data_IF_840308395226
#
_entry.id   IF_840308395226
#
_cell.length_a   1.000
_cell.length_b   1.000
_cell.length_c   1.000
_cell.angle_alpha   90.00
_cell.angle_beta   90.00
_cell.angle_gamma   90.00
#
_symmetry.space_group_name_H-M   'P 1'
#
loop_
_entity.id
_entity.type
_entity.pdbx_description
1 polymer ?
#
# COMPACT_ATOMS: atom_id res chain seq x y z
N UNK A 1 -13.13 -23.39 -90.76
CA UNK A 1 -14.13 -24.53 -90.67
C UNK A 1 -15.50 -23.61 -89.82
N UNK A 2 -16.53 -24.35 -90.14
CA UNK A 2 -18.29 -23.28 -89.95
C UNK A 2 -18.30 -23.45 -88.48
N UNK A 3 -19.19 -22.92 -88.40
CA UNK A 3 -20.68 -23.33 -86.88
C UNK A 3 -21.33 -24.13 -86.93
N UNK A 4 -21.13 -24.69 -85.44
CA UNK A 4 -23.44 -24.76 -84.87
C UNK A 4 -22.94 -25.15 -84.00
N UNK A 5 -23.19 -24.41 -82.44
CA UNK A 5 -24.75 -24.34 -82.26
C UNK A 5 -25.24 -25.26 -81.54
N UNK A 6 -25.62 -26.21 -80.83
CA UNK A 6 -26.79 -24.80 -79.52
C UNK A 6 -27.44 -26.03 -78.30
N UNK A 7 -27.63 -24.96 -77.24
CA UNK A 7 -28.73 -26.18 -76.15
C UNK A 7 -28.55 -27.02 -74.99
N UNK A 8 -28.36 -26.38 -73.74
CA UNK A 8 -29.70 -26.07 -72.81
C UNK A 8 -30.68 -27.30 -72.06
N UNK A 9 -30.70 -27.42 -71.09
CA UNK A 9 -30.79 -27.24 -69.94
C UNK A 9 -31.68 -27.99 -68.90
N UNK A 10 -31.27 -27.68 -67.49
CA UNK A 10 -32.03 -28.42 -66.25
C UNK A 10 -31.45 -29.42 -65.89
N UNK A 11 -31.72 -29.58 -64.21
CA UNK A 11 -31.81 -28.94 -63.39
C UNK A 11 -32.63 -29.42 -61.82
N UNK A 12 -32.30 -29.04 -60.85
CA UNK A 12 -32.81 -29.40 -59.48
C UNK A 12 -32.76 -29.99 -58.57
N UNK A 13 -32.08 -30.02 -57.66
CA UNK A 13 -33.31 -30.42 -56.52
C UNK A 13 -32.56 -30.18 -54.90
N UNK A 14 -32.97 -29.16 -54.03
CA UNK A 14 -33.05 -28.61 -53.11
C UNK A 14 -32.67 -29.64 -51.96
N UNK A 15 -31.90 -29.33 -51.07
CA UNK A 15 -31.46 -30.30 -49.64
C UNK A 15 -31.19 -29.41 -48.54
N UNK A 16 -31.94 -29.29 -47.94
CA UNK A 16 -31.88 -28.07 -46.51
C UNK A 16 -30.84 -28.53 -45.72
N UNK A 17 -30.07 -28.42 -45.66
CA UNK A 17 -28.82 -28.80 -44.31
C UNK A 17 -29.50 -27.43 -43.03
N UNK A 18 -30.05 -28.63 -42.08
CA UNK A 18 -30.23 -28.48 -40.58
C UNK A 18 -29.03 -27.35 -40.35
N UNK A 19 -28.61 -26.39 -39.61
CA UNK A 19 -28.03 -25.45 -39.22
C UNK A 19 -28.58 -25.24 -37.70
N UNK A 20 -27.93 -26.64 -36.98
CA UNK A 20 -28.27 -26.56 -35.28
C UNK A 20 -27.32 -25.08 -34.91
N UNK A 21 -28.09 -23.97 -34.18
CA UNK A 21 -27.71 -22.98 -33.40
C UNK A 21 -27.76 -23.17 -32.35
N UNK A 22 -26.16 -23.67 -31.93
CA UNK A 22 -26.25 -24.06 -30.52
C UNK A 22 -26.40 -23.01 -29.50
N UNK A 23 -26.98 -22.14 -29.01
CA UNK A 23 -27.04 -20.97 -28.44
C UNK A 23 -26.56 -21.69 -26.98
N UNK A 24 -24.99 -21.13 -26.40
CA UNK A 24 -24.71 -21.58 -25.72
C UNK A 24 -24.86 -20.51 -24.37
N UNK A 25 -26.10 -20.90 -23.82
CA UNK A 25 -26.64 -19.78 -22.71
C UNK A 25 -25.67 -20.38 -21.69
N UNK A 26 -24.68 -19.11 -21.31
CA UNK A 26 -24.24 -19.16 -20.51
C UNK A 26 -24.99 -18.21 -19.06
N UNK A 27 -25.84 -19.34 -18.60
CA UNK A 27 -26.22 -18.46 -17.32
C UNK A 27 -25.17 -18.21 -16.30
N UNK A 28 -24.74 -17.17 -16.78
CA UNK A 28 -23.60 -16.91 -15.73
C UNK A 28 -24.40 -16.59 -14.39
N UNK A 29 -24.50 -17.38 -13.17
CA UNK A 29 -24.60 -17.32 -12.42
C UNK A 29 -24.19 -15.94 -11.54
N UNK A 30 -24.85 -14.86 -11.97
CA UNK A 30 -24.64 -13.29 -11.24
C UNK A 30 -24.43 -13.89 -9.56
N UNK A 31 -23.28 -14.16 -9.45
CA UNK A 31 -23.44 -14.40 -7.47
C UNK A 31 -23.77 -13.23 -7.07
N UNK A 32 -24.94 -13.19 -6.81
CA UNK A 32 -25.43 -12.44 -5.76
C UNK A 32 -24.68 -11.41 -4.76
N UNK A 33 -23.92 -9.81 -4.90
CA UNK A 33 -23.49 -9.77 -4.08
C UNK A 33 -23.52 -9.98 -2.90
N UNK A 34 -22.65 -10.26 -1.90
CA UNK A 34 -22.95 -10.60 -0.63
C UNK A 34 -21.93 -9.75 0.25
N UNK A 35 -22.11 -9.92 1.70
CA UNK A 35 -21.16 -8.38 2.31
C UNK A 35 -22.80 -7.77 2.82
N UNK A 36 -22.00 -6.92 3.92
CA UNK A 36 -22.62 -5.70 4.30
C UNK A 36 -23.30 -4.52 3.18
N UNK A 37 -24.47 -4.12 3.15
CA UNK A 37 -24.89 -3.66 2.74
C UNK A 37 -24.34 -2.10 2.37
N UNK A 38 -23.77 -1.54 3.65
CA UNK A 38 -22.82 -0.15 3.67
C UNK A 38 -21.42 -0.86 4.04
N UNK A 39 -20.51 -0.02 4.10
CA UNK A 39 -19.31 -0.13 4.18
C UNK A 39 -18.85 -0.46 5.65
N UNK A 40 -18.40 -1.28 6.26
CA UNK A 40 -18.27 -1.61 7.61
C UNK A 40 -16.59 -1.23 8.40
N UNK A 41 -16.35 -1.30 9.84
CA UNK A 41 -14.96 -0.95 9.88
C UNK A 41 -14.49 -1.99 11.00
N UNK A 42 -13.70 -3.23 10.73
CA UNK A 42 -13.74 -4.05 11.52
C UNK A 42 -12.75 -3.77 12.51
N UNK A 43 -11.72 -3.56 12.24
CA UNK A 43 -10.36 -3.39 13.02
C UNK A 43 -10.11 -2.45 13.97
N UNK A 44 -11.11 -1.34 13.89
CA UNK A 44 -10.91 -0.71 14.96
C UNK A 44 -12.35 -0.32 15.84
N UNK A 45 -12.22 -0.35 17.37
CA UNK A 45 -13.65 0.01 17.70
C UNK A 45 -14.11 1.65 17.58
N UNK A 46 -15.08 1.83 18.56
CA UNK A 46 -15.00 3.39 18.28
C UNK A 46 -14.84 3.54 19.42
N UNK A 47 -14.23 5.09 19.75
CA UNK A 47 -12.60 5.66 20.58
C UNK A 47 -11.86 4.41 21.14
N UNK A 48 -11.47 4.07 20.33
CA UNK A 48 -9.90 3.41 20.38
C UNK A 48 -8.59 4.23 20.72
N UNK A 49 -7.77 4.11 21.21
CA UNK A 49 -6.74 4.70 21.40
C UNK A 49 -5.70 3.86 20.63
N UNK A 50 -5.04 4.65 19.88
CA UNK A 50 -4.04 3.67 19.10
C UNK A 50 -2.58 4.77 19.48
N UNK A 51 -1.34 4.38 19.41
CA UNK A 51 -0.11 5.03 19.70
C UNK A 51 0.56 5.54 18.46
N UNK A 52 0.23 5.00 17.45
CA UNK A 52 0.96 5.09 16.08
C UNK A 52 0.40 5.74 14.52
N UNK A 53 0.84 7.16 14.30
CA UNK A 53 0.34 8.07 13.63
C UNK A 53 0.15 7.36 12.53
N UNK A 54 0.28 6.55 11.78
CA UNK A 54 -0.35 5.36 10.81
C UNK A 54 -1.14 4.49 10.84
N UNK A 55 -2.83 4.61 10.53
CA UNK A 55 -3.22 3.20 10.75
C UNK A 55 -3.54 2.71 9.96
N UNK A 56 -3.68 1.55 9.97
CA UNK A 56 -4.42 0.62 8.65
C UNK A 56 -5.98 0.09 8.78
N UNK A 57 -6.64 1.09 8.41
CA UNK A 57 -7.85 0.37 8.58
C UNK A 57 -8.62 -0.36 7.55
N UNK A 58 -8.71 -1.59 8.19
CA UNK A 58 -9.32 -2.60 7.49
C UNK A 58 -11.15 -2.68 7.91
N UNK A 59 -11.78 -3.34 6.70
CA UNK A 59 -13.25 -3.10 6.71
C UNK A 59 -13.83 -4.29 5.76
N UNK A 60 -15.30 -4.78 5.82
CA UNK A 60 -15.67 -4.99 5.02
C UNK A 60 -16.88 -4.17 4.13
N UNK A 61 -17.25 -4.85 3.09
CA UNK A 61 -18.01 -4.42 1.92
C UNK A 61 -18.65 -5.22 1.02
N UNK A 62 -19.83 -5.11 0.34
CA UNK A 62 -20.77 -5.67 -0.58
C UNK A 62 -19.69 -5.59 -2.07
N UNK A 63 -19.88 -7.63 -2.29
CA UNK A 63 -18.57 -8.51 -2.77
C UNK A 63 -18.52 -7.61 -4.53
N UNK A 64 -19.23 -6.37 -4.92
CA UNK A 64 -19.20 -6.16 -5.93
C UNK A 64 -18.66 -4.68 -6.08
N UNK A 65 -18.43 -4.18 -5.12
CA UNK A 65 -17.55 -2.75 -4.59
C UNK A 65 -16.19 -2.88 -4.58
N UNK A 66 -15.49 -2.53 -6.11
CA UNK A 66 -14.10 -2.38 -6.03
C UNK A 66 -13.70 -1.35 -5.21
N UNK A 67 -14.04 -0.34 -4.81
CA UNK A 67 -13.25 0.72 -4.80
C UNK A 67 -14.23 1.33 -3.13
N UNK A 68 -13.30 2.41 -2.16
CA UNK A 68 -13.93 2.95 -1.12
C UNK A 68 -13.17 3.96 -1.30
N UNK A 69 -14.31 5.42 -0.61
CA UNK A 69 -13.22 6.54 -0.58
C UNK A 69 -13.00 6.80 1.24
N UNK A 70 -12.11 6.91 1.37
CA UNK A 70 -11.96 7.10 2.41
C UNK A 70 -11.37 8.86 3.25
N UNK A 71 -12.23 9.45 3.53
CA UNK A 71 -12.56 10.92 3.95
C UNK A 71 -11.53 10.56 5.44
N UNK A 72 -10.80 11.74 5.52
CA UNK A 72 -10.02 12.25 6.65
C UNK A 72 -9.21 13.66 6.55
N UNK A 73 -9.73 14.53 7.61
CA UNK A 73 -9.68 15.98 7.58
C UNK A 73 -9.39 16.63 5.88
N UNK A 74 -11.06 16.75 5.42
CA UNK A 74 -11.11 17.17 3.76
C UNK A 74 -9.80 15.97 3.38
N UNK A 75 -9.10 15.59 3.48
CA UNK A 75 -8.51 14.84 2.10
C UNK A 75 -9.16 13.66 1.97
N UNK A 76 -9.93 13.26 0.57
CA UNK A 76 -10.68 12.25 -0.04
C UNK A 76 -9.52 11.51 -0.60
N UNK A 77 -9.07 10.04 0.09
CA UNK A 77 -8.15 8.87 -0.46
C UNK A 77 -9.37 7.77 -1.39
N UNK A 78 -9.30 7.44 -2.83
CA UNK A 78 -9.81 6.11 -3.02
C UNK A 78 -9.06 4.55 -2.76
N UNK A 79 -9.56 4.29 -2.09
CA UNK A 79 -8.60 2.83 -1.79
C UNK A 79 -9.09 1.23 -2.80
N UNK A 80 -8.36 0.56 -2.95
CA UNK A 80 -9.14 -0.76 -3.89
C UNK A 80 -9.25 -1.55 -2.95
N UNK A 81 -11.03 -2.08 -3.02
CA UNK A 81 -11.48 -3.23 -2.46
C UNK A 81 -11.56 -4.55 -3.45
N UNK A 82 -11.03 -5.65 -2.91
CA UNK A 82 -11.19 -6.90 -3.55
C UNK A 82 -11.79 -7.77 -2.17
N UNK A 83 -12.61 -8.55 -3.05
CA UNK A 83 -13.10 -9.85 -2.64
C UNK A 83 -14.47 -9.39 -0.87
N UNK A 84 -14.79 -8.28 -0.92
CA UNK A 84 -15.91 -8.19 -0.36
C UNK A 84 -14.58 -7.05 0.81
N UNK A 85 -13.58 -6.83 1.10
CA UNK A 85 -12.93 -6.35 2.03
C UNK A 85 -12.22 -5.12 0.89
N UNK A 86 -11.39 -4.23 2.00
CA UNK A 86 -10.64 -2.44 2.16
C UNK A 86 -9.42 -3.11 2.78
N UNK A 87 -8.49 -2.31 2.61
CA UNK A 87 -7.80 -1.97 3.78
C UNK A 87 -6.71 -0.26 3.16
N UNK A 88 -6.88 0.35 3.89
CA UNK A 88 -6.47 2.17 3.50
C UNK A 88 -5.92 2.78 4.62
N UNK A 89 -5.03 3.05 4.27
CA UNK A 89 -3.87 3.72 5.30
C UNK A 89 -4.34 4.82 5.79
N UNK A 90 -4.32 5.50 7.02
CA UNK A 90 -4.98 7.15 7.14
C UNK A 90 -3.78 7.57 8.41
N UNK A 91 -3.41 8.65 7.90
CA UNK A 91 -2.21 9.18 8.87
C UNK A 91 -3.01 10.22 9.75
N UNK A 92 -2.63 10.04 10.98
CA UNK A 92 -4.14 10.29 11.98
C UNK A 92 -3.17 11.86 12.71
N UNK A 93 -4.06 12.58 12.91
CA UNK A 93 -2.89 13.59 13.72
C UNK A 93 -3.23 13.53 15.19
N UNK A 94 -2.70 14.02 16.55
CA UNK A 94 -2.64 14.07 17.53
C UNK A 94 -4.20 14.42 18.01
N UNK A 95 -5.04 13.77 19.18
CA UNK A 95 -6.26 13.21 19.35
C UNK A 95 -7.09 12.56 18.31
N UNK A 96 -8.30 13.29 18.64
CA UNK A 96 -9.57 12.78 18.27
C UNK A 96 -9.35 12.82 16.70
N UNK A 97 -9.66 11.22 15.83
CA UNK A 97 -9.80 11.32 14.54
C UNK A 97 -10.81 11.15 13.74
N UNK A 98 -11.97 11.56 13.10
CA UNK A 98 -13.15 10.78 12.79
C UNK A 98 -12.72 10.70 11.30
N UNK A 99 -12.88 9.39 11.15
CA UNK A 99 -12.76 8.93 9.45
C UNK A 99 -13.55 8.37 9.09
N UNK A 100 -14.19 9.28 7.95
CA UNK A 100 -15.44 8.41 6.72
C UNK A 100 -15.29 7.31 5.31
N UNK A 101 -15.45 6.17 5.18
CA UNK A 101 -15.35 5.72 4.91
C UNK A 101 -16.84 5.63 3.59
N UNK A 102 -16.57 5.73 2.84
CA UNK A 102 -18.06 5.83 1.94
C UNK A 102 -17.91 4.88 0.63
N UNK A 103 -18.82 4.44 -0.21
CA UNK A 103 -19.18 3.44 -0.91
C UNK A 103 -20.57 4.29 -1.52
N UNK A 104 -20.96 3.97 -2.85
CA UNK A 104 -22.23 4.19 -3.63
C UNK A 104 -23.32 3.91 -2.80
N UNK A 105 -23.15 2.71 -1.94
CA UNK A 105 -24.47 2.49 -1.21
C UNK A 105 -24.62 2.83 0.15
N UNK A 106 -23.48 3.70 0.64
CA UNK A 106 -23.67 4.54 2.06
C UNK A 106 -22.31 4.93 2.68
N UNK A 107 -22.28 5.50 3.90
CA UNK A 107 -21.25 6.06 4.24
C UNK A 107 -20.84 5.08 5.68
N UNK A 108 -20.02 4.38 6.55
CA UNK A 108 -19.60 4.79 7.84
C UNK A 108 -18.45 4.97 8.73
N UNK A 109 -18.72 5.64 9.63
CA UNK A 109 -17.53 6.12 10.36
C UNK A 109 -16.76 5.96 11.70
N UNK A 110 -15.80 5.62 11.59
CA UNK A 110 -14.97 5.70 12.69
C UNK A 110 -14.18 6.84 13.51
N UNK A 111 -14.46 6.80 14.81
CA UNK A 111 -13.72 7.62 15.72
C UNK A 111 -12.53 7.16 16.26
N UNK A 112 -11.11 7.15 16.28
CA UNK A 112 -10.30 6.86 16.52
C UNK A 112 -9.16 7.78 16.61
N UNK A 113 -8.61 7.34 18.65
CA UNK A 113 -7.91 8.80 19.05
C UNK A 113 -6.33 7.98 18.87
N UNK A 114 -5.82 9.21 18.46
CA UNK A 114 -4.19 9.00 18.19
C UNK A 114 -3.64 9.61 19.67
N UNK A 115 -2.47 9.01 20.38
CA UNK A 115 -1.77 9.50 21.23
C UNK A 115 -0.23 9.10 21.44
N UNK A 116 0.56 9.52 20.75
CA UNK A 116 2.18 9.29 21.45
C UNK A 116 2.25 8.18 22.00
N UNK A 117 3.11 7.24 21.77
CA UNK A 117 3.70 6.81 22.72
C UNK A 117 4.64 6.97 23.55
N UNK A 118 4.66 6.23 24.96
CA UNK A 118 5.36 6.93 25.97
C UNK A 118 6.55 6.31 26.22
N UNK A 119 7.20 5.63 25.40
CA UNK A 119 8.51 4.91 25.16
C UNK A 119 9.47 5.99 25.08
N UNK A 120 10.73 5.56 25.86
CA UNK A 120 11.35 6.50 25.75
C UNK A 120 12.17 6.45 25.09
N UNK A 121 12.35 5.40 24.42
CA UNK A 121 13.11 4.73 23.51
C UNK A 121 12.50 4.59 22.31
N UNK A 122 13.53 5.42 21.52
CA UNK A 122 13.09 5.41 19.89
C UNK A 122 14.13 5.06 19.06
N UNK A 123 13.52 4.60 17.97
CA UNK A 123 14.21 4.04 16.49
C UNK A 123 14.48 5.09 15.85
N UNK A 124 15.95 5.53 15.72
CA UNK A 124 16.50 6.24 14.69
C UNK A 124 16.16 5.36 13.10
N UNK A 125 16.13 6.26 12.26
CA UNK A 125 15.97 5.79 10.62
C UNK A 125 17.28 6.37 9.98
N UNK A 126 18.29 6.11 9.51
CA UNK A 126 19.29 6.06 9.28
C UNK A 126 19.74 5.81 7.82
N UNK A 127 19.44 6.68 6.67
CA UNK A 127 20.00 6.91 5.08
C UNK A 127 21.83 7.06 5.24
N UNK A 128 22.23 6.05 4.38
CA UNK A 128 23.37 5.88 4.58
C UNK A 128 24.24 6.44 2.79
N UNK A 129 25.00 7.51 2.80
CA UNK A 129 25.09 7.63 1.41
C UNK A 129 27.04 7.78 1.87
N UNK A 130 27.30 7.24 0.51
CA UNK A 130 28.79 7.48 0.12
C UNK A 130 29.40 8.65 0.20
N UNK A 131 31.03 9.06 0.49
CA UNK A 131 31.47 9.90 0.36
C UNK A 131 31.67 10.85 -0.96
N UNK A 132 31.33 9.91 -2.39
CA UNK A 132 31.65 9.89 -3.70
C UNK A 132 29.86 10.54 -4.02
N UNK A 133 28.69 10.35 -3.37
CA UNK A 133 27.52 10.36 -3.76
C UNK A 133 26.43 11.13 -3.62
N UNK A 134 25.94 11.64 -4.29
CA UNK A 134 24.67 12.60 -4.03
C UNK A 134 23.43 11.94 -2.90
N UNK A 135 23.43 10.88 -3.04
CA UNK A 135 22.09 9.81 -2.05
C UNK A 135 21.03 9.39 -3.11
N UNK A 136 21.21 10.09 -4.28
CA UNK A 136 19.69 9.07 -5.62
C UNK A 136 20.09 7.44 -4.63
N UNK A 137 18.88 6.99 -5.20
CA UNK A 137 18.90 5.49 -5.35
C UNK A 137 18.18 5.20 -6.76
N UNK A 138 17.94 3.66 -6.70
CA UNK A 138 17.72 2.79 -8.19
C UNK A 138 16.06 3.16 -7.99
N UNK A 139 15.50 3.93 -9.14
CA UNK A 139 14.17 3.38 -9.30
C UNK A 139 13.41 3.32 -10.95
N UNK A 140 12.24 3.13 -10.66
CA UNK A 140 11.77 2.77 -12.23
C UNK A 140 12.34 4.38 -12.82
N UNK A 141 11.69 4.08 -14.60
CA UNK A 141 11.55 5.58 -15.56
C UNK A 141 10.59 6.68 -14.73
N UNK A 142 10.93 8.02 -14.76
CA UNK A 142 10.07 8.90 -14.27
C UNK A 142 9.70 8.99 -12.81
N UNK A 143 9.78 7.84 -11.96
CA UNK A 143 9.81 8.03 -10.13
C UNK A 143 11.37 8.92 -10.20
N UNK A 144 10.83 10.32 -8.85
CA UNK A 144 12.09 10.68 -8.34
C UNK A 144 12.80 10.09 -7.48
N UNK A 145 14.18 9.83 -7.71
CA UNK A 145 15.31 9.15 -7.30
C UNK A 145 16.41 9.88 -6.49
N UNK A 146 15.87 11.02 -6.30
CA UNK A 146 17.06 12.01 -5.50
C UNK A 146 17.10 11.67 -3.85
N UNK A 147 17.86 12.69 -3.08
CA UNK A 147 17.96 12.52 -1.66
C UNK A 147 16.64 12.50 -0.81
N UNK A 148 15.78 13.67 -1.19
CA UNK A 148 14.88 13.73 -0.63
C UNK A 148 13.20 12.81 -0.99
N UNK A 149 13.60 11.91 -2.02
CA UNK A 149 12.35 11.10 -2.35
C UNK A 149 12.94 10.12 -1.29
N UNK A 150 14.29 9.58 -1.25
CA UNK A 150 14.71 8.60 -0.55
C UNK A 150 14.36 9.00 1.13
N UNK A 151 14.79 10.33 1.51
CA UNK A 151 14.20 10.31 3.15
C UNK A 151 12.27 10.28 3.07
N UNK A 152 12.02 10.78 1.91
CA UNK A 152 10.38 10.88 2.28
C UNK A 152 9.73 9.02 2.39
N UNK A 153 10.51 8.12 1.59
CA UNK A 153 10.40 7.52 1.49
C UNK A 153 10.45 6.19 2.84
N UNK A 154 11.79 6.56 3.00
CA UNK A 154 11.90 5.75 4.51
C UNK A 154 11.32 5.79 5.59
N UNK A 155 11.09 7.56 6.00
CA UNK A 155 9.85 8.32 6.69
C UNK A 155 8.67 7.63 6.72
N UNK A 156 7.87 6.97 5.80
CA UNK A 156 6.66 6.21 5.11
C UNK A 156 7.33 4.67 5.40
N UNK A 157 8.31 4.30 4.99
CA UNK A 157 8.41 2.75 5.38
C UNK A 157 8.96 2.68 7.21
N UNK A 158 9.27 3.69 7.90
CA UNK A 158 9.04 3.75 9.54
C UNK A 158 7.85 3.57 10.08
N UNK A 159 6.93 4.83 9.52
CA UNK A 159 5.12 4.66 9.74
C UNK A 159 4.95 3.02 9.36
N UNK A 160 5.20 2.79 8.19
CA UNK A 160 4.25 1.41 7.99
C UNK A 160 5.14 0.19 8.94
N UNK A 161 6.15 0.17 8.99
CA UNK A 161 7.09 -1.13 10.16
C UNK A 161 6.31 -0.80 11.39
N UNK A 162 6.04 0.71 11.58
CA UNK A 162 5.49 0.88 13.43
C UNK A 162 4.18 0.76 13.21
N UNK A 163 2.98 0.45 11.93
CA UNK A 163 1.64 0.02 11.65
C UNK A 163 2.04 -1.96 11.82
N UNK A 164 2.84 -2.29 11.12
CA UNK A 164 2.72 -3.01 10.70
C UNK A 164 3.31 -4.25 12.12
N UNK A 165 4.25 -3.86 12.73
CA UNK A 165 4.41 -4.49 14.44
C UNK A 165 3.28 -4.17 15.02
N UNK A 166 2.51 -2.98 15.25
CA UNK A 166 0.98 -3.01 15.96
C UNK A 166 0.39 -3.69 15.80
N UNK A 167 -0.13 -4.31 14.84
CA UNK A 167 -1.23 -5.08 13.94
C UNK A 167 -0.44 -6.20 14.72
N UNK A 168 0.90 -6.99 14.20
CA UNK A 168 1.16 -8.40 14.79
C UNK A 168 1.21 -8.44 15.97
N UNK A 169 1.94 -7.21 17.24
CA UNK A 169 1.70 -7.59 18.30
C UNK A 169 -0.34 -7.68 18.69
N UNK A 170 -1.15 -7.07 18.26
CA UNK A 170 -2.65 -6.85 18.41
C UNK A 170 -3.03 -8.41 18.07
N UNK A 171 -2.86 -8.81 16.99
CA UNK A 171 -2.86 -10.36 16.93
C UNK A 171 -2.59 -11.42 17.36
N UNK A 172 -1.23 -11.54 18.06
CA UNK A 172 -1.13 -12.20 19.10
C UNK A 172 -1.36 -11.79 20.47
N UNK A 173 -2.16 -11.04 21.11
CA UNK A 173 -2.83 -10.73 21.72
C UNK A 173 -2.04 -9.99 22.92
N UNK A 174 -0.74 -8.94 22.95
CA UNK A 174 -0.24 -8.36 23.44
C UNK A 174 -0.86 -6.73 23.45
N UNK A 175 -2.13 -6.73 22.53
CA UNK A 175 -2.34 -5.10 22.30
C UNK A 175 -1.38 -4.50 21.51
N UNK A 176 -2.08 -3.13 21.12
CA UNK A 176 -1.51 -2.32 19.26
C UNK A 176 -0.20 -1.47 20.05
N UNK A 177 1.00 -2.62 20.14
CA UNK A 177 2.17 -1.88 20.55
C UNK A 177 3.22 -2.08 19.84
N UNK A 178 4.10 -0.89 19.49
CA UNK A 178 5.14 -0.77 18.03
C UNK A 178 6.07 0.05 19.06
N UNK A 179 7.37 0.14 18.30
CA UNK A 179 8.46 0.96 18.79
C UNK A 179 8.16 2.63 18.17
N UNK A 180 8.57 3.43 19.07
CA UNK A 180 8.74 4.83 18.37
C UNK A 180 9.46 5.14 17.96
N UNK A 181 9.67 5.89 16.60
CA UNK A 181 10.37 6.67 15.96
C UNK A 181 10.91 7.85 16.55
N UNK A 182 12.03 8.17 15.92
CA UNK A 182 12.79 9.80 16.44
C UNK A 182 12.15 10.62 15.39
N UNK A 183 11.57 11.53 15.90
CA UNK A 183 10.63 12.52 15.32
C UNK A 183 11.28 13.74 14.99
N UNK A 184 11.10 14.46 14.19
CA UNK A 184 11.16 16.02 13.94
C UNK A 184 10.10 16.86 14.50
N UNK A 185 10.15 18.25 14.52
CA UNK A 185 9.25 19.62 15.20
C UNK A 185 7.75 19.21 14.89
N UNK A 186 7.53 18.68 13.40
CA UNK A 186 6.16 18.37 13.02
C UNK A 186 5.34 16.93 13.23
N UNK A 187 6.04 16.43 14.06
CA UNK A 187 6.25 15.11 14.38
C UNK A 187 6.20 13.64 13.04
N UNK A 188 7.16 14.10 12.32
CA UNK A 188 7.90 13.35 11.33
C UNK A 188 8.84 12.53 11.63
N UNK A 189 8.56 11.32 11.05
CA UNK A 189 9.93 10.50 11.31
C UNK A 189 11.28 11.41 10.78
N UNK A 190 12.51 11.58 11.54
CA UNK A 190 13.40 11.87 11.05
C UNK A 190 14.20 10.90 10.85
N UNK A 191 14.97 10.98 9.68
CA UNK A 191 15.65 9.93 8.93
C UNK A 191 17.15 11.10 9.01
N UNK A 192 18.14 10.29 9.46
CA UNK A 192 19.19 10.98 9.72
C UNK A 192 20.16 10.83 8.54
N UNK A 193 20.60 11.66 7.45
CA UNK A 193 21.28 11.24 6.70
C UNK A 193 23.66 10.92 7.39
N UNK A 194 23.43 10.15 6.89
CA UNK A 194 25.46 9.64 7.08
C UNK A 194 25.75 9.12 6.00
N UNK A 195 26.64 10.44 5.77
CA UNK A 195 27.79 10.47 4.62
C UNK A 195 28.69 9.37 5.31
N UNK A 196 28.89 8.37 5.16
CA UNK A 196 30.25 7.36 5.22
C UNK A 196 31.17 7.87 4.89
N UNK A 197 32.39 7.27 5.29
CA UNK A 197 33.98 7.80 4.74
C UNK A 197 34.16 6.91 3.40
N UNK A 198 33.38 5.79 3.47
CA UNK A 198 33.62 4.99 2.19
C UNK A 198 33.06 5.88 0.54
N UNK A 199 33.77 5.32 -0.54
CA UNK A 199 33.44 5.60 -1.75
C UNK A 199 32.22 4.97 -2.19
N UNK A 200 31.81 4.90 -3.11
CA UNK A 200 30.70 3.92 -4.00
C UNK A 200 31.69 2.05 -4.08
N UNK A 201 32.41 2.71 -4.52
CA UNK A 201 33.43 1.37 -5.00
C UNK A 201 33.68 0.51 -3.90
N UNK A 202 34.22 1.30 -2.88
CA UNK A 202 34.62 0.88 -1.89
C UNK A 202 33.25 0.00 -0.91
N UNK A 203 32.75 0.84 -1.01
CA UNK A 203 31.08 0.02 -0.51
C UNK A 203 30.88 -1.28 -0.79
N UNK A 204 30.59 -0.95 -2.41
CA UNK A 204 30.29 -2.35 -3.22
C UNK A 204 31.85 -3.58 -3.01
N UNK A 205 33.19 -3.04 -2.67
CA UNK A 205 33.70 -4.47 -2.96
C UNK A 205 33.93 -5.10 -1.73
N UNK A 206 33.28 -4.32 -0.78
CA UNK A 206 32.85 -5.32 0.92
C UNK A 206 31.62 -6.09 0.93
N UNK A 207 32.18 -7.07 1.73
CA UNK A 207 30.93 -8.38 2.33
C UNK A 207 30.03 -7.45 2.74
N UNK A 208 28.63 -7.88 3.19
CA UNK A 208 27.68 -7.52 4.04
C UNK A 208 28.18 -7.30 5.75
N UNK A 209 28.82 -8.01 6.11
CA UNK A 209 29.26 -7.93 7.19
C UNK A 209 30.31 -6.85 7.82
N UNK A 210 31.67 -6.84 6.17
CA UNK A 210 32.43 -5.89 6.83
C UNK A 210 32.01 -4.54 6.57
N UNK A 211 30.87 -4.21 5.83
CA UNK A 211 30.17 -2.89 5.80
C UNK A 211 29.43 -2.75 6.62
N UNK A 212 28.59 -3.63 7.85
CA UNK A 212 27.98 -3.39 9.27
C UNK A 212 28.91 -2.81 9.49
N UNK A 213 30.16 -3.65 9.65
CA UNK A 213 31.12 -3.35 11.27
C UNK A 213 31.67 -1.79 10.64
N UNK A 214 31.55 -1.61 9.35
CA UNK A 214 32.38 -0.96 9.22
C UNK A 214 30.91 0.77 9.55
N UNK A 215 29.86 0.37 9.09
CA UNK A 215 28.83 1.80 9.56
C UNK A 215 28.18 1.52 10.98
N UNK A 216 28.57 0.39 11.98
CA UNK A 216 28.30 0.59 13.17
C UNK A 216 29.36 1.33 13.94
N UNK A 217 30.66 1.48 13.22
CA UNK A 217 31.93 2.08 13.55
C UNK A 217 31.02 3.84 13.67
N UNK A 218 30.97 4.21 12.49
CA UNK A 218 31.12 5.33 12.09
C UNK A 218 29.04 5.81 13.17
N UNK A 219 28.34 4.77 12.78
CA UNK A 219 26.78 5.37 13.61
C UNK A 219 27.42 5.78 15.36
N UNK A 220 28.27 4.81 15.87
CA UNK A 220 28.68 4.93 17.12
C UNK A 220 29.33 6.25 17.56
N UNK A 221 30.26 6.76 16.72
CA UNK A 221 30.86 7.85 17.06
C UNK A 221 30.12 8.85 16.92
N UNK A 222 29.02 9.26 15.54
CA UNK A 222 28.03 9.76 15.47
C UNK A 222 27.29 10.18 16.76
N UNK A 223 26.82 9.19 17.00
CA UNK A 223 25.41 9.57 18.11
C UNK A 223 26.39 9.56 19.50
N UNK A 224 27.57 9.19 19.70
CA UNK A 224 28.35 9.06 20.92
C UNK A 224 27.54 9.93 22.22
N UNK A 225 27.15 11.41 21.92
CA UNK A 225 26.87 11.90 22.60
C UNK A 225 24.76 11.93 22.79
N UNK A 226 24.51 11.20 21.90
CA UNK A 226 22.90 10.65 22.57
C UNK A 226 22.81 9.72 23.15
N UNK A 227 23.76 8.60 23.73
CA UNK A 227 23.84 7.57 24.18
C UNK A 227 23.69 7.86 26.15
#
# INVERSE_FOLDING_TARGET
MRRSTVVCEGGRRFGVRLLAVVALLIAGCARRPSGPPIPVVENVADHEVVRMPLLALTGAVRSDVEQVVVEHQGQHRAWPAAAGHFKALVLLSPGDNRIRVTTTAGATEALVTYRAGTNDHRVRLVYIVPSDAEGGFQAPPGEPADLDSALRRLALAGRLLQTATAEMMHEAGFGRRTFALVEDEDASPDVTVLRTSLTTEQAQAMGGLQLWWHFRGELLERFADEA
#
